data_IF_352816668930
#
_entry.id   IF_352816668930
#
_cell.length_a   1.000
_cell.length_b   1.000
_cell.length_c   1.000
_cell.angle_alpha   90.00
_cell.angle_beta   90.00
_cell.angle_gamma   90.00
#
_symmetry.space_group_name_H-M   'P 1'
#
loop_
_entity.id
_entity.type
_entity.pdbx_description
1 polymer ?
#
# COMPACT_ATOMS: atom_id res chain seq x y z
N UNK A 1 -15.71 11.01 -0.44
CA UNK A 1 -14.92 10.83 -0.43
C UNK A 1 -14.09 11.16 -2.01
N UNK A 2 -13.30 12.20 -2.14
CA UNK A 2 -12.81 12.42 -3.66
C UNK A 2 -12.26 11.09 -4.60
N UNK A 3 -12.35 10.68 -5.58
CA UNK A 3 -11.81 9.80 -6.34
C UNK A 3 -9.94 9.85 -6.23
N UNK A 4 -9.53 9.03 -6.27
CA UNK A 4 -7.72 9.15 -6.28
C UNK A 4 -7.17 9.84 -8.25
N UNK A 5 -6.80 10.74 -7.56
CA UNK A 5 -6.16 11.48 -9.03
C UNK A 5 -4.85 10.73 -9.18
N UNK A 6 -4.70 10.55 -10.07
CA UNK A 6 -2.71 10.78 -10.60
C UNK A 6 -2.44 11.85 -10.49
N UNK A 7 -1.09 11.57 -9.94
CA UNK A 7 -0.20 13.05 -9.66
C UNK A 7 0.01 13.09 -8.49
N UNK A 8 -0.80 13.67 -7.40
CA UNK A 8 -1.02 13.70 -6.40
C UNK A 8 -0.58 12.70 -5.38
N UNK A 9 -0.63 13.40 -4.30
CA UNK A 9 0.29 13.09 -2.74
C UNK A 9 -0.88 12.27 -1.88
N UNK A 10 -1.36 11.00 -1.04
CA UNK A 10 -1.67 10.31 -0.55
C UNK A 10 -0.83 9.94 0.93
N UNK A 11 -1.22 10.12 2.01
CA UNK A 11 -1.16 8.94 3.14
C UNK A 11 -2.15 7.79 2.40
N UNK A 12 -2.01 6.49 2.40
CA UNK A 12 -2.73 5.46 2.36
C UNK A 12 -2.19 4.16 3.90
N UNK A 13 -4.01 4.60 4.31
CA UNK A 13 -4.21 4.06 5.59
C UNK A 13 -4.87 2.52 5.59
N UNK A 14 -4.09 1.93 6.56
CA UNK A 14 -4.72 0.47 6.83
C UNK A 14 -6.30 0.31 7.47
N UNK A 15 -7.69 -0.32 6.99
CA UNK A 15 -8.39 0.66 7.38
C UNK A 15 -8.74 -0.72 8.13
N UNK A 16 -8.64 -1.15 8.98
CA UNK A 16 -8.57 -2.15 10.24
C UNK A 16 -7.65 -1.51 11.08
N UNK A 17 -6.56 -1.61 10.83
CA UNK A 17 -5.21 -1.53 12.08
C UNK A 17 -5.09 0.17 12.05
N UNK A 18 -5.69 1.16 11.08
CA UNK A 18 -5.29 2.87 11.09
C UNK A 18 -3.75 3.08 10.89
N UNK A 19 -3.01 2.37 10.80
CA UNK A 19 -1.43 2.22 10.61
C UNK A 19 -1.74 2.70 8.94
N UNK A 20 -0.23 3.58 8.95
CA UNK A 20 -0.25 4.03 7.00
C UNK A 20 0.77 2.86 6.94
N UNK A 21 0.86 3.33 5.12
CA UNK A 21 2.00 2.42 4.64
C UNK A 21 3.28 3.51 4.64
N UNK A 22 4.38 2.52 5.44
CA UNK A 22 5.40 3.81 5.93
C UNK A 22 6.46 3.00 4.76
N UNK A 23 7.34 3.69 4.84
CA UNK A 23 8.42 3.20 4.06
C UNK A 23 9.93 3.49 5.01
N UNK A 24 10.21 2.30 5.81
CA UNK A 24 11.38 2.44 6.74
C UNK A 24 12.60 3.34 6.50
N UNK A 25 12.65 4.23 6.65
CA UNK A 25 13.83 5.38 6.75
C UNK A 25 15.50 4.75 7.42
N UNK A 26 15.47 3.82 7.46
CA UNK A 26 16.30 2.75 8.76
C UNK A 26 16.99 2.15 7.53
N UNK A 27 16.41 1.73 6.59
CA UNK A 27 17.32 0.70 5.19
C UNK A 27 16.59 1.08 4.01
N UNK A 28 15.22 2.35 4.00
CA UNK A 28 14.91 2.29 2.72
C UNK A 28 14.60 1.68 1.87
N UNK A 29 13.96 0.50 2.35
CA UNK A 29 13.89 -1.09 2.09
C UNK A 29 12.09 -1.60 2.44
N UNK A 30 12.35 -1.31 3.53
CA UNK A 30 11.05 -2.15 4.42
C UNK A 30 9.83 -1.42 4.23
N UNK A 31 8.68 -2.05 3.82
CA UNK A 31 7.62 -1.54 3.88
C UNK A 31 7.01 -1.80 5.29
N UNK A 32 6.07 -1.19 6.22
CA UNK A 32 5.62 -1.45 7.23
C UNK A 32 4.35 -0.50 7.55
N UNK A 33 3.06 -1.16 8.48
CA UNK A 33 2.40 -0.53 9.24
C UNK A 33 2.82 0.70 10.51
N UNK A 34 3.11 1.85 10.52
CA UNK A 34 3.33 2.77 11.28
C UNK A 34 2.44 3.99 11.72
N UNK A 35 2.47 4.50 12.89
CA UNK A 35 1.22 5.77 13.42
C UNK A 35 2.05 6.61 12.32
N UNK A 36 0.78 7.50 11.74
CA UNK A 36 1.01 9.02 11.41
C UNK A 36 1.98 9.62 11.80
N UNK A 37 3.08 10.40 11.14
CA UNK A 37 3.79 11.30 11.64
C UNK A 37 4.06 12.35 10.41
N UNK A 38 3.53 12.10 9.59
CA UNK A 38 3.30 13.55 8.52
C UNK A 38 4.71 13.66 7.98
N UNK A 39 5.96 12.80 7.89
CA UNK A 39 7.05 12.43 7.65
C UNK A 39 6.62 12.03 5.99
N UNK A 40 7.70 12.21 5.12
CA UNK A 40 7.60 11.94 3.59
C UNK A 40 7.70 10.80 3.60
N UNK A 41 8.51 9.77 4.16
CA UNK A 41 8.58 8.19 4.04
C UNK A 41 7.20 7.23 4.48
N UNK A 42 6.11 8.36 4.50
CA UNK A 42 4.75 8.05 4.84
C UNK A 42 4.00 8.54 3.68
N UNK A 43 4.22 9.40 2.84
CA UNK A 43 3.62 9.91 1.57
C UNK A 43 3.94 9.50 0.38
N UNK A 44 3.08 8.83 -0.03
CA UNK A 44 3.07 8.26 -1.65
C UNK A 44 2.21 9.19 -3.00
N UNK A 45 2.92 9.38 -3.86
CA UNK A 45 2.54 10.18 -4.94
C UNK A 45 1.79 8.82 -5.83
N UNK A 46 0.63 8.94 -6.19
CA UNK A 46 0.24 7.49 -7.30
C UNK A 46 0.23 8.54 -8.68
N UNK A 47 0.69 7.36 -9.33
CA UNK A 47 0.86 7.66 -10.77
C UNK A 47 0.12 6.47 -11.47
N UNK A 48 -0.93 7.24 -12.22
CA UNK A 48 -1.53 6.30 -13.22
C UNK A 48 -1.23 6.00 -14.59
N UNK A 49 -0.87 4.93 -14.98
CA UNK A 49 -0.19 4.41 -15.90
C UNK A 49 -1.23 4.71 -17.34
N UNK A 50 -1.26 5.30 -17.95
CA UNK A 50 -2.20 5.41 -19.32
C UNK A 50 -3.52 5.47 -19.17
N UNK A 51 -4.26 5.48 -18.31
CA UNK A 51 -5.65 4.67 -17.25
C UNK A 51 -5.56 3.56 -17.15
N UNK A 52 -4.83 2.74 -16.59
CA UNK A 52 -4.30 1.22 -16.67
C UNK A 52 -4.05 1.48 -14.92
N UNK A 53 -2.62 0.79 -14.97
CA UNK A 53 -2.10 -0.12 -13.42
C UNK A 53 -1.59 1.56 -12.58
N UNK A 54 -1.62 1.57 -11.20
CA UNK A 54 -1.19 2.37 -10.81
C UNK A 54 0.43 1.70 -10.15
N UNK A 55 0.87 3.26 -10.15
CA UNK A 55 2.34 3.10 -9.07
C UNK A 55 2.40 3.85 -8.20
N UNK A 56 3.00 3.44 -7.15
CA UNK A 56 3.03 4.34 -5.76
C UNK A 56 4.72 4.56 -5.26
N UNK A 57 4.50 5.71 -5.50
CA UNK A 57 6.42 6.32 -5.42
C UNK A 57 6.79 7.04 -3.90
N UNK A 58 7.23 6.67 -3.31
CA UNK A 58 7.56 7.16 -2.36
C UNK A 58 8.13 8.46 -2.10
N UNK A 59 7.81 9.37 -1.42
CA UNK A 59 8.08 11.21 -1.26
C UNK A 59 9.52 11.23 -1.30
N UNK A 60 10.04 10.80 -0.04
CA UNK A 60 10.99 10.54 0.73
C UNK A 60 12.24 10.21 -0.23
N UNK A 61 12.21 9.08 -0.86
CA UNK A 61 13.35 9.29 -1.98
C UNK A 61 13.23 8.30 -2.88
N UNK A 62 11.88 8.66 -3.57
CA UNK A 62 11.55 8.32 -4.78
C UNK A 62 10.93 6.95 -5.27
N UNK A 63 10.80 5.92 -3.93
CA UNK A 63 11.38 4.45 -4.45
C UNK A 63 9.73 4.31 -4.72
N UNK A 64 9.59 2.99 -5.17
CA UNK A 64 8.06 2.98 -5.62
C UNK A 64 7.62 1.24 -4.54
N UNK A 65 6.37 1.38 -4.12
CA UNK A 65 6.00 0.14 -3.32
C UNK A 65 5.30 -1.32 -4.42
N UNK A 66 6.46 -2.02 -3.98
CA UNK A 66 6.76 -3.44 -5.03
C UNK A 66 6.74 -4.62 -4.09
N UNK A 67 6.36 -5.78 -4.97
CA UNK A 67 7.06 -7.17 -4.29
C UNK A 67 7.62 -7.80 -4.94
N UNK A 68 8.76 -8.44 -4.36
CA UNK A 68 10.12 -9.12 -4.89
C UNK A 68 9.88 -10.46 -5.14
N UNK A 69 9.74 -11.13 -5.96
CA UNK A 69 9.70 -12.96 -6.13
C UNK A 69 8.50 -12.89 -6.17
N UNK A 70 8.12 -14.38 -6.37
CA UNK A 70 6.64 -14.87 -6.83
C UNK A 70 6.26 -14.59 -5.34
N UNK A 71 4.72 -14.09 -5.91
CA UNK A 71 3.49 -13.82 -5.11
C UNK A 71 3.16 -15.10 -3.97
N UNK A 72 2.98 -14.97 -2.92
CA UNK A 72 2.66 -15.84 -1.87
C UNK A 72 2.29 -15.22 -0.54
N UNK A 73 1.41 -15.88 0.31
CA UNK A 73 1.08 -15.16 1.82
C UNK A 73 2.59 -15.03 1.87
N UNK A 74 2.24 -14.17 3.06
CA UNK A 74 3.78 -13.63 4.02
C UNK A 74 4.80 -12.92 3.22
N UNK A 75 4.70 -12.93 1.87
CA UNK A 75 5.71 -11.84 1.02
C UNK A 75 5.88 -10.52 1.28
N UNK A 76 6.48 -10.11 2.11
CA UNK A 76 6.75 -8.95 2.86
C UNK A 76 7.07 -7.70 1.09
N UNK A 77 6.12 -6.39 1.35
CA UNK A 77 6.27 -5.51 0.25
C UNK A 77 7.71 -4.59 0.82
N UNK A 78 8.43 -4.11 -0.14
CA UNK A 78 9.44 -2.89 -0.52
C UNK A 78 9.52 -1.83 -1.20
N UNK A 79 10.59 -1.14 -0.78
CA UNK A 79 10.46 0.26 -1.46
C UNK A 79 12.00 -0.39 -2.53
N UNK A 80 11.33 0.03 -4.23
CA UNK A 80 12.31 -0.47 -5.46
C UNK A 80 12.62 0.45 -5.77
N UNK A 81 13.78 0.83 -6.53
CA UNK A 81 14.02 1.61 -7.36
C UNK A 81 13.54 1.72 -8.88
N UNK A 82 13.29 0.30 -9.13
CA UNK A 82 11.87 -0.07 -10.41
C UNK A 82 10.69 0.12 -9.82
N UNK A 83 9.91 0.97 -11.02
CA UNK A 83 8.57 1.10 -10.57
C UNK A 83 7.86 -0.59 -10.65
N UNK A 84 6.38 -0.76 -10.39
CA UNK A 84 6.20 -1.65 -9.58
C UNK A 84 4.65 -1.44 -10.17
N UNK A 85 3.75 -1.88 -10.55
CA UNK A 85 2.43 -1.56 -11.64
C UNK A 85 1.26 -2.81 -10.94
N UNK A 86 0.49 -1.57 -10.34
CA UNK A 86 -0.47 -2.67 -9.10
C UNK A 86 -1.88 -2.08 -10.00
N UNK A 87 -2.71 -3.17 -9.65
CA UNK A 87 -4.64 -3.12 -9.86
C UNK A 87 -4.93 -2.42 -8.53
N UNK A 88 -5.71 -1.49 -8.80
CA UNK A 88 -6.25 -1.03 -7.71
C UNK A 88 -7.76 -0.83 -7.96
N UNK A 89 -8.85 -1.49 -6.85
CA UNK A 89 -9.96 -1.27 -6.92
C UNK A 89 -11.00 -1.10 -5.89
N UNK A 90 -11.86 -0.71 -6.08
CA UNK A 90 -12.45 -0.13 -4.53
C UNK A 90 -13.71 -1.62 -3.85
N UNK A 91 -13.20 -1.77 -2.55
CA UNK A 91 -13.52 -2.88 -1.87
C UNK A 91 -15.01 -2.88 -2.03
N UNK A 92 -15.91 -4.27 -2.43
CA UNK A 92 -17.32 -4.68 -2.68
C UNK A 92 -18.14 -4.19 -1.63
N UNK A 93 -17.34 -4.55 -0.32
CA UNK A 93 -18.26 -3.90 1.24
C UNK A 93 -17.55 -2.98 1.77
N UNK A 94 -16.79 -1.77 1.56
CA UNK A 94 -16.91 -0.34 2.05
C UNK A 94 -16.25 -0.01 0.54
N UNK A 95 -16.95 0.53 -0.15
CA UNK A 95 -16.40 1.11 -1.15
C UNK A 95 -15.63 2.51 -1.12
N UNK A 96 -16.19 3.16 0.14
CA UNK A 96 -14.53 4.30 0.92
C UNK A 96 -13.25 3.64 1.22
N UNK A 97 -13.21 2.57 0.64
CA UNK A 97 -11.66 1.52 0.91
C UNK A 97 -11.58 1.12 -0.39
N UNK A 98 -10.24 0.61 -0.96
CA UNK A 98 -9.30 -0.04 -1.76
C UNK A 98 -8.46 -0.81 -1.32
N UNK A 99 -8.72 -1.85 -2.61
CA UNK A 99 -7.49 -2.97 -2.45
C UNK A 99 -6.67 -2.84 -3.38
N UNK A 100 -5.49 -2.93 -3.23
CA UNK A 100 -4.02 -2.83 -3.94
C UNK A 100 -4.12 -4.36 -4.28
N UNK A 101 -3.86 -4.65 -5.51
CA UNK A 101 -3.91 -6.18 -5.96
C UNK A 101 -2.25 -6.42 -7.47
N UNK A 102 -2.02 -7.90 -6.81
CA UNK A 102 -0.80 -8.02 -7.25
C UNK A 102 -1.90 -8.34 -8.91
N UNK A 103 -0.94 -7.77 -10.00
CA UNK A 103 -1.69 -8.46 -11.40
C UNK A 103 -1.81 -9.62 -11.56
N UNK A 104 -2.83 -10.13 -12.38
CA UNK A 104 -3.72 -11.41 -12.57
C UNK A 104 -3.39 -12.36 -11.63
N UNK A 105 -3.50 -12.39 -10.27
CA UNK A 105 -3.56 -13.14 -8.94
C UNK A 105 -4.64 -12.66 -8.57
N UNK A 106 -4.35 -13.47 -7.32
CA UNK A 106 -5.45 -13.16 -6.44
C UNK A 106 -4.86 -12.53 -4.93
N UNK A 107 -3.31 -12.28 -5.24
CA UNK A 107 -3.02 -11.71 -3.46
C UNK A 107 -3.38 -10.18 -4.22
N UNK A 108 -3.20 -9.58 -2.45
CA UNK A 108 -3.40 -8.14 -2.27
C UNK A 108 -2.47 -7.37 -1.24
N UNK A 109 -2.27 -6.46 -0.87
CA UNK A 109 -1.68 -5.44 0.12
C UNK A 109 -2.03 -6.07 1.26
N UNK A 110 -1.60 -6.61 2.20
CA UNK A 110 -2.16 -6.76 3.65
C UNK A 110 -1.48 -6.11 4.67
N UNK A 111 -2.18 -5.67 5.85
CA UNK A 111 -1.63 -5.85 6.87
C UNK A 111 -1.78 -6.44 7.99
N UNK A 112 -0.26 -7.45 8.16
CA UNK A 112 0.21 -8.47 8.70
C UNK A 112 -0.46 -9.10 10.65
N UNK A 113 -0.75 -9.78 10.52
CA UNK A 113 -1.56 -10.13 12.31
C UNK A 113 -3.15 -9.91 12.30
N UNK A 114 -3.49 -10.14 10.62
CA UNK A 114 -5.11 -9.33 10.84
C UNK A 114 -5.40 -8.22 11.18
N UNK A 115 -4.32 -7.17 10.93
CA UNK A 115 -4.39 -5.80 11.00
C UNK A 115 -3.88 -5.43 12.15
N UNK A 116 -2.30 -5.95 12.17
CA UNK A 116 -1.95 -5.65 14.34
C UNK A 116 -1.51 -3.99 14.08
N UNK A 117 -2.23 -2.77 14.81
CA UNK A 117 -1.82 -1.73 14.65
C UNK A 117 -0.32 -1.45 15.55
N UNK A 118 0.26 -2.53 15.86
CA UNK A 118 1.50 -1.76 16.27
C UNK A 118 2.57 -1.83 15.42
N UNK A 119 3.38 -0.74 15.77
CA UNK A 119 4.31 -0.07 15.15
C UNK A 119 5.23 -0.89 14.92
N UNK A 120 5.47 -1.24 12.98
CA UNK A 120 6.61 -2.17 12.43
C UNK A 120 6.09 -3.74 12.21
N UNK A 121 4.60 -3.78 12.04
CA UNK A 121 3.82 -4.23 11.51
C UNK A 121 3.78 -4.58 10.01
N UNK A 122 4.77 -5.86 9.90
CA UNK A 122 4.72 -6.30 8.05
C UNK A 122 3.64 -5.96 6.81
N UNK A 123 3.61 -4.90 5.86
CA UNK A 123 3.19 -4.93 5.16
C UNK A 123 3.64 -6.06 3.70
N UNK A 124 2.52 -6.72 3.72
CA UNK A 124 2.83 -8.17 2.75
C UNK A 124 1.76 -8.73 1.63
N UNK A 125 2.03 -9.27 0.85
CA UNK A 125 0.99 -9.91 0.17
C UNK A 125 0.38 -11.31 1.06
N UNK A 126 -0.95 -11.27 0.86
CA UNK A 126 -1.68 -12.22 1.30
C UNK A 126 -3.21 -12.96 0.17
N UNK A 127 -3.16 -13.55 0.24
CA UNK A 127 -4.57 -14.45 -0.76
C UNK A 127 -5.67 -13.47 -0.59
N UNK A 128 -6.60 -13.12 -1.22
CA UNK A 128 -7.47 -12.19 -1.10
C UNK A 128 -8.66 -13.05 -0.07
N UNK A 129 -8.78 -12.01 1.01
CA UNK A 129 -10.10 -13.02 1.67
C UNK A 129 -11.03 -11.48 2.09
N UNK A 130 -12.33 -12.18 3.02
CA UNK A 130 -13.16 -11.00 3.82
C UNK A 130 -12.49 -10.17 4.95
N UNK A 131 -10.91 -10.02 5.24
CA UNK A 131 -11.03 -9.20 6.06
C UNK A 131 -10.76 -7.79 5.94
N UNK A 132 -11.09 -6.68 6.93
CA UNK A 132 -10.60 -5.60 6.67
C UNK A 132 -8.98 -4.97 6.36
N UNK A 133 -8.09 -6.06 7.11
CA UNK A 133 -6.96 -5.37 7.02
C UNK A 133 -6.30 -5.84 5.47
N UNK A 134 -7.02 -5.81 4.33
CA UNK A 134 -6.90 -6.41 2.84
C UNK A 134 -7.05 -5.01 2.78
N UNK A 135 -7.17 -3.70 3.01
CA UNK A 135 -8.36 -2.82 2.39
C UNK A 135 -7.36 -1.69 2.90
N UNK A 136 -7.94 -0.39 2.14
CA UNK A 136 -7.15 0.98 2.63
C UNK A 136 -8.00 2.05 1.76
N UNK A 137 -7.31 3.12 3.23
CA UNK A 137 -8.34 4.14 2.73
C UNK A 137 -7.14 5.39 2.06
N UNK A 138 -7.24 6.28 1.20
CA UNK A 138 -6.41 6.95 0.32
C UNK A 138 -7.01 8.62 0.63
N UNK A 139 -6.17 9.45 1.78
CA UNK A 139 -6.81 10.58 2.34
C UNK A 139 -5.27 11.25 1.37
N UNK A 140 -5.65 12.42 0.77
CA UNK A 140 -5.12 13.35 -0.24
C UNK A 140 -3.81 14.54 1.24
N UNK A 141 -2.65 14.52 0.82
CA UNK A 141 -2.04 15.28 1.67
C UNK A 141 -1.68 16.60 1.34
#
# INVERSE_FOLDING_TARGET
>A
MSEITSGNRYKIINAQGGTVLDLSIKNGRTINGWNWHGTDNQIWQLEQVEGGPWRFRNVSNGKYLAAEGNPRDGLQLIGSEQPFNWHMWRDERDQNTYRIVYPDTVFNVDLSGNGDSTGGTPIELWGRHEAVNQTWRFEQV
#
